data_IF_051870679738
#
_entry.id   IF_051870679738
#
_cell.length_a   1.000
_cell.length_b   1.000
_cell.length_c   1.000
_cell.angle_alpha   90.00
_cell.angle_beta   90.00
_cell.angle_gamma   90.00
#
_symmetry.space_group_name_H-M   'P 1'
#
loop_
_entity.id
_entity.type
_entity.pdbx_description
1 polymer ?
#
# COMPACT_ATOMS: atom_id res chain seq x y z
N UNK A 1 17.03 -1.61 0.01
CA UNK A 1 16.88 -0.69 -1.25
C UNK A 1 15.03 -1.16 -1.20
N UNK A 2 14.39 0.24 -2.05
CA UNK A 2 12.87 0.18 -2.63
C UNK A 2 13.28 -0.42 -3.57
N UNK A 3 12.57 -1.56 -3.65
CA UNK A 3 11.75 -1.52 -5.07
C UNK A 3 10.30 -1.34 -5.74
N UNK A 4 11.16 -0.82 -7.33
CA UNK A 4 10.89 0.19 -7.66
C UNK A 4 10.34 -0.28 -9.43
N UNK A 5 10.29 -1.71 -9.17
CA UNK A 5 9.89 -2.13 -10.69
C UNK A 5 8.59 -1.66 -11.02
N UNK A 6 7.67 -2.10 -9.59
CA UNK A 6 5.49 -1.78 -10.40
C UNK A 6 5.87 -0.13 -11.15
N UNK A 7 6.84 0.81 -10.28
CA UNK A 7 6.44 2.21 -10.56
C UNK A 7 7.27 2.18 -11.78
N UNK A 8 8.33 1.68 -12.13
CA UNK A 8 8.97 2.11 -13.88
C UNK A 8 8.22 1.24 -14.42
N UNK A 9 7.60 0.05 -14.10
CA UNK A 9 6.78 -0.35 -15.50
C UNK A 9 5.21 0.39 -15.47
N UNK A 10 5.03 0.86 -14.55
CA UNK A 10 3.54 1.94 -14.71
C UNK A 10 3.85 2.80 -15.37
N UNK A 11 5.22 3.60 -15.53
CA UNK A 11 5.53 4.81 -15.62
C UNK A 11 5.85 4.42 -17.31
N UNK A 12 5.82 2.96 -17.70
CA UNK A 12 6.87 2.92 -19.30
C UNK A 12 5.60 2.97 -20.21
N UNK A 13 5.43 2.68 -21.63
CA UNK A 13 5.02 2.78 -22.79
C UNK A 13 4.32 1.72 -22.59
N UNK A 14 4.16 0.32 -21.73
CA UNK A 14 3.57 -0.76 -21.94
C UNK A 14 2.19 -0.54 -21.54
N UNK A 15 1.32 -0.96 -21.74
CA UNK A 15 -0.14 -1.29 -21.94
C UNK A 15 -0.48 -1.83 -20.33
N UNK A 16 0.19 -2.29 -19.48
CA UNK A 16 0.11 -2.87 -18.30
C UNK A 16 2.00 -2.57 -17.37
N UNK A 17 1.47 -2.38 -16.57
CA UNK A 17 0.56 -2.48 -14.60
C UNK A 17 -0.18 -0.86 -15.50
N UNK A 18 -1.70 -0.84 -15.22
CA UNK A 18 -2.57 0.22 -15.75
C UNK A 18 -2.66 1.06 -14.38
N UNK A 19 -3.58 1.66 -14.72
CA UNK A 19 -4.48 2.93 -13.68
C UNK A 19 -5.29 1.95 -12.38
N UNK A 20 -6.02 1.30 -12.99
CA UNK A 20 -6.11 0.19 -11.92
C UNK A 20 -5.71 -0.91 -10.80
N UNK A 21 -4.35 -1.22 -11.33
CA UNK A 21 -3.55 -1.86 -10.98
C UNK A 21 -3.10 -0.66 -9.92
N UNK A 22 -2.39 0.63 -10.21
CA UNK A 22 -2.04 1.54 -9.68
C UNK A 22 -2.74 2.15 -8.22
N UNK A 23 -4.40 1.75 -8.66
CA UNK A 23 -5.48 1.98 -7.64
C UNK A 23 -5.07 1.28 -6.58
N UNK A 24 -5.12 -0.44 -6.89
CA UNK A 24 -5.06 -1.67 -5.77
C UNK A 24 -4.47 -1.53 -5.14
N UNK A 25 -2.85 -1.09 -5.58
CA UNK A 25 -1.72 -0.96 -5.10
C UNK A 25 -1.66 0.20 -3.83
N UNK A 26 -2.10 1.65 -4.07
CA UNK A 26 -2.01 2.30 -3.25
C UNK A 26 -3.22 1.86 -2.24
N UNK A 27 -4.22 1.08 -2.03
CA UNK A 27 -5.42 0.65 -1.58
C UNK A 27 -4.59 -0.12 -0.46
N UNK A 28 -4.04 -1.04 -1.55
CA UNK A 28 -3.28 -2.26 -0.17
C UNK A 28 -2.24 -0.99 0.55
N UNK A 29 -1.70 -0.49 0.45
CA UNK A 29 -0.74 0.26 1.34
C UNK A 29 -1.43 0.96 2.53
N UNK A 30 -2.76 1.80 1.87
CA UNK A 30 -3.91 2.37 2.89
C UNK A 30 -4.04 1.31 3.89
N UNK A 31 -4.31 0.23 3.65
CA UNK A 31 -5.00 -1.07 4.15
C UNK A 31 -3.99 -1.53 5.16
N UNK A 32 -2.55 -1.97 4.78
CA UNK A 32 -1.39 -1.74 6.02
C UNK A 32 -0.99 -1.02 6.74
N UNK A 33 -1.41 0.51 6.73
CA UNK A 33 -0.85 1.64 7.26
C UNK A 33 -2.10 1.80 8.75
N UNK A 34 -3.72 1.15 8.24
CA UNK A 34 -4.59 1.51 8.98
C UNK A 34 -4.63 -0.11 9.77
N UNK A 35 -3.80 -1.28 9.64
CA UNK A 35 -3.80 -2.16 10.16
C UNK A 35 -2.71 -2.37 11.34
N UNK A 36 -1.59 -1.41 11.00
CA UNK A 36 -0.65 -1.07 11.94
C UNK A 36 -1.10 -0.65 12.75
N UNK A 37 -1.83 0.77 12.89
CA UNK A 37 -2.23 1.46 13.89
C UNK A 37 -3.09 1.04 14.60
N UNK A 38 -4.35 -0.02 14.33
CA UNK A 38 -4.84 -1.19 15.06
C UNK A 38 -4.27 -2.11 15.66
N UNK A 39 -2.82 -2.90 15.10
CA UNK A 39 -2.00 -3.74 15.95
C UNK A 39 -1.23 -2.66 17.13
N UNK A 40 -0.79 -1.46 16.63
CA UNK A 40 -0.31 -0.75 17.91
C UNK A 40 -1.49 0.04 18.67
N UNK A 41 -2.43 -0.06 18.55
CA UNK A 41 -3.65 0.21 19.37
C UNK A 41 -4.39 -0.68 20.51
N UNK A 42 -4.27 -1.85 20.22
CA UNK A 42 -5.01 -2.79 20.50
C UNK A 42 -4.33 -3.62 21.78
N UNK A 43 -4.56 -3.69 23.27
CA UNK A 43 -3.90 -4.14 24.23
C UNK A 43 -3.54 -2.48 25.37
N UNK A 44 -3.62 -1.89 24.45
CA UNK A 44 -3.20 -0.58 25.08
C UNK A 44 -4.90 -0.32 26.41
N UNK A 45 -4.15 -0.22 27.83
CA UNK A 45 -5.11 -0.14 28.35
C UNK A 45 -5.92 1.62 28.28
N UNK A 46 -5.07 2.31 27.90
CA UNK A 46 -5.64 4.11 27.59
C UNK A 46 -7.08 3.44 26.49
N UNK A 47 -6.32 2.65 25.34
CA UNK A 47 -7.64 2.39 24.21
C UNK A 47 -8.86 1.39 24.56
N UNK A 48 -8.70 0.83 25.49
CA UNK A 48 -9.56 -0.49 25.93
C UNK A 48 -10.93 0.43 27.30
#
# INVERSE_FOLDING_TARGET
>A
MVNTEFIEALASKEPTPGGGGASAYAGALASALASMVGNLTVGKKKYA
#
